data_IF_769075948076
#
_entry.id   IF_769075948076
#
_cell.length_a   1.000
_cell.length_b   1.000
_cell.length_c   1.000
_cell.angle_alpha   90.00
_cell.angle_beta   90.00
_cell.angle_gamma   90.00
#
_symmetry.space_group_name_H-M   'P 1'
#
loop_
_entity.id
_entity.type
_entity.pdbx_description
1 polymer ?
#
# COMPACT_ATOMS: atom_id res chain seq x y z
N UNK A 1 -2.00 13.47 -14.97
CA UNK A 1 -1.76 13.94 -13.35
C UNK A 1 -1.91 12.75 -12.46
N UNK A 2 -0.55 12.63 -11.96
CA UNK A 2 -0.38 11.41 -11.02
C UNK A 2 -0.97 11.86 -9.37
N UNK A 3 -2.45 11.10 -9.16
CA UNK A 3 -2.36 11.25 -8.15
C UNK A 3 -1.99 10.77 -7.04
N UNK A 4 -1.06 11.49 -6.25
CA UNK A 4 -0.42 10.98 -5.13
C UNK A 4 -1.28 11.41 -3.71
N UNK A 5 -2.08 10.11 -3.12
CA UNK A 5 -3.27 9.66 -2.39
C UNK A 5 -2.08 9.74 -1.06
N UNK A 6 -1.55 8.48 -0.93
CA UNK A 6 -0.56 8.24 -0.05
C UNK A 6 0.52 7.63 -0.32
N UNK A 7 1.74 7.83 0.61
CA UNK A 7 3.33 7.45 -0.27
C UNK A 7 3.95 7.33 1.38
N UNK A 8 4.08 6.38 1.83
CA UNK A 8 5.18 5.91 2.49
C UNK A 8 5.54 4.85 2.83
N UNK A 9 6.84 4.74 4.35
CA UNK A 9 7.60 3.73 3.86
C UNK A 9 6.95 2.70 5.21
N UNK A 10 7.05 1.70 5.94
CA UNK A 10 6.81 1.13 6.98
C UNK A 10 7.94 0.07 7.09
N UNK A 11 8.83 -0.04 8.17
CA UNK A 11 9.79 -0.87 8.21
C UNK A 11 9.39 -2.11 8.97
N UNK A 12 9.40 -3.43 8.33
CA UNK A 12 8.62 -4.82 9.34
C UNK A 12 9.33 -5.76 8.23
N UNK A 13 9.17 -6.81 9.00
CA UNK A 13 9.55 -8.16 8.60
C UNK A 13 8.68 -8.26 7.08
N UNK A 14 9.02 -8.70 5.97
CA UNK A 14 8.55 -9.09 4.68
C UNK A 14 7.88 -10.40 4.81
N UNK A 15 6.73 -10.08 3.98
CA UNK A 15 5.79 -11.44 4.20
C UNK A 15 6.17 -12.39 3.08
N UNK A 16 6.91 -12.49 2.50
CA UNK A 16 7.76 -13.17 1.24
C UNK A 16 8.74 -13.71 1.53
N UNK A 17 10.19 -12.48 2.12
CA UNK A 17 11.32 -12.91 2.08
C UNK A 17 11.89 -13.16 3.79
N UNK A 18 10.83 -12.61 4.23
CA UNK A 18 10.82 -12.77 6.41
C UNK A 18 12.12 -11.96 6.36
N UNK A 19 12.87 -10.90 5.38
CA UNK A 19 13.79 -10.11 5.88
C UNK A 19 13.27 -8.62 6.13
N UNK A 20 13.57 -8.16 7.88
CA UNK A 20 13.55 -6.79 7.98
C UNK A 20 13.96 -5.80 7.42
N UNK A 21 12.75 -5.08 6.16
CA UNK A 21 13.12 -4.31 5.32
C UNK A 21 11.75 -3.01 5.54
N UNK A 22 12.43 -2.30 4.45
CA UNK A 22 11.32 -0.80 4.13
C UNK A 22 10.04 -1.42 3.25
N UNK A 23 9.06 -1.59 3.65
CA UNK A 23 7.57 -1.93 2.95
C UNK A 23 7.23 -0.63 2.23
N UNK A 24 7.08 -0.06 1.04
CA UNK A 24 7.14 1.04 0.29
C UNK A 24 5.46 0.84 0.37
N UNK A 25 5.13 1.87 0.76
CA UNK A 25 3.37 1.55 0.94
C UNK A 25 2.99 2.94 -0.29
N UNK A 26 2.11 2.39 -1.47
CA UNK A 26 1.59 3.79 -2.26
C UNK A 26 0.23 3.41 -2.12
N UNK A 27 -0.72 3.84 -2.45
CA UNK A 27 -1.97 4.00 -2.38
C UNK A 27 -2.98 4.93 -3.35
N UNK A 28 -3.67 5.07 -4.42
CA UNK A 28 -3.97 5.92 -4.62
C UNK A 28 -5.47 5.84 -5.05
N UNK A 29 -6.44 6.17 -5.38
CA UNK A 29 -7.89 6.02 -6.16
C UNK A 29 -8.59 4.82 -6.96
N UNK A 30 -6.97 4.22 -7.66
CA UNK A 30 -7.54 3.05 -8.54
C UNK A 30 -6.63 2.12 -8.16
N UNK A 31 -5.49 2.42 -6.79
CA UNK A 31 -4.89 1.06 -6.40
C UNK A 31 -4.20 1.47 -5.13
N UNK A 32 -3.95 0.23 -4.73
CA UNK A 32 -2.94 0.27 -3.78
C UNK A 32 -1.61 -0.48 -3.77
N UNK A 33 -0.64 -0.07 -3.43
CA UNK A 33 0.86 -1.39 -3.41
C UNK A 33 1.44 -0.88 -2.34
N UNK A 34 1.78 -2.29 -2.17
CA UNK A 34 2.68 -2.86 -0.81
C UNK A 34 4.01 -3.45 -1.29
N UNK A 35 5.53 -2.66 -1.35
CA UNK A 35 6.76 -3.17 -2.30
C UNK A 35 7.40 -3.34 -1.50
N UNK A 36 8.34 -4.54 -1.23
CA UNK A 36 8.93 -5.00 -0.04
C UNK A 36 10.96 -4.09 -0.83
N UNK A 37 11.78 -3.40 -0.11
CA UNK A 37 12.52 -3.03 -0.83
C UNK A 37 13.88 -3.89 -0.86
N UNK A 38 13.86 -5.19 -0.24
CA UNK A 38 14.70 -6.29 0.00
C UNK A 38 14.28 -7.32 -1.61
N UNK A 39 13.21 -7.52 -1.40
CA UNK A 39 13.16 -8.79 -1.80
C UNK A 39 12.14 -8.40 -3.67
N UNK A 40 11.90 -7.25 -3.11
CA UNK A 40 10.81 -6.42 -4.41
C UNK A 40 9.72 -7.22 -4.76
N UNK A 41 9.01 -8.18 -4.03
CA UNK A 41 7.76 -9.12 -3.45
C UNK A 41 6.60 -7.45 -3.78
N UNK A 42 6.10 -7.68 -4.30
CA UNK A 42 4.89 -6.67 -4.57
C UNK A 42 3.42 -6.59 -4.42
N UNK A 43 2.66 -6.41 -3.66
CA UNK A 43 1.51 -6.61 -3.23
C UNK A 43 0.31 -5.67 -3.71
N UNK A 44 -0.50 -5.86 -4.77
CA UNK A 44 -1.10 -4.72 -5.17
C UNK A 44 -2.97 -5.45 -4.82
N UNK A 45 -3.43 -3.87 -4.25
CA UNK A 45 -5.16 -4.09 -3.85
C UNK A 45 -5.79 -3.05 -4.52
N UNK A 46 -6.83 -3.63 -4.58
CA UNK A 46 -7.71 -2.99 -5.73
C UNK A 46 -8.70 -1.97 -4.68
N UNK A 47 -9.90 -0.92 -5.05
CA UNK A 47 -10.47 -0.85 -4.37
C UNK A 47 -11.80 -1.29 -4.33
N UNK A 48 -12.36 -1.36 -3.45
CA UNK A 48 -13.79 -2.09 -3.16
C UNK A 48 -14.84 -0.86 -2.76
N UNK A 49 -14.87 -0.46 -2.06
CA UNK A 49 -15.22 0.37 -1.64
C UNK A 49 -14.81 1.85 -0.79
N UNK A 50 -15.89 3.01 -0.39
CA UNK A 50 -15.16 4.11 -0.18
C UNK A 50 -16.45 4.50 1.22
N UNK A 51 -15.78 5.30 2.05
CA UNK A 51 -16.77 5.59 3.13
C UNK A 51 -16.75 7.35 3.56
N UNK A 52 -17.89 7.95 3.83
CA UNK A 52 -17.68 9.35 4.78
C UNK A 52 -17.93 8.85 6.17
N UNK A 53 -18.42 8.00 6.78
CA UNK A 53 -19.02 7.70 7.96
C UNK A 53 -18.05 7.06 8.99
N UNK A 54 -18.46 6.75 10.07
CA UNK A 54 -17.47 6.08 11.23
C UNK A 54 -18.35 4.74 11.16
N UNK A 55 -17.49 3.95 10.04
CA UNK A 55 -17.97 2.54 10.07
C UNK A 55 -16.62 1.60 10.45
N UNK A 56 -15.89 1.03 11.28
CA UNK A 56 -15.23 0.48 11.46
C UNK A 56 -14.19 -0.47 10.68
N UNK A 57 -12.79 0.05 11.20
CA UNK A 57 -11.43 -1.18 10.65
C UNK A 57 -12.54 -2.74 9.87
N UNK A 58 -12.59 -2.72 8.73
CA UNK A 58 -13.37 -3.69 8.42
C UNK A 58 -11.52 -4.71 8.24
N UNK A 59 -11.15 -5.47 9.44
CA UNK A 59 -10.05 -6.30 9.54
C UNK A 59 -10.76 -7.48 9.61
N UNK A 60 -10.48 -8.41 8.30
CA UNK A 60 -11.09 -10.20 8.77
C UNK A 60 -9.62 -10.13 9.34
N UNK A 61 -9.79 -11.68 10.75
CA UNK A 61 -8.55 -12.14 10.72
C UNK A 61 -7.71 -12.49 9.76
N UNK A 62 -6.77 -12.29 9.70
CA UNK A 62 -5.64 -12.81 8.28
C UNK A 62 -4.26 -14.08 9.28
N UNK A 63 -3.66 -13.80 7.93
CA UNK A 63 -3.07 -15.72 8.66
C UNK A 63 -1.50 -14.49 9.17
N UNK A 64 -1.76 -13.02 9.17
CA UNK A 64 -0.41 -12.17 9.18
C UNK A 64 -0.97 -11.06 9.86
N UNK A 65 -0.12 -10.60 11.09
CA UNK A 65 -0.24 -9.32 11.45
C UNK A 65 -1.27 -8.18 10.63
N UNK A 66 -1.45 -6.82 11.58
CA UNK A 66 -2.41 -6.00 10.62
C UNK A 66 -1.30 -4.92 11.35
N UNK A 67 -0.83 -4.23 9.81
CA UNK A 67 0.20 -2.93 10.14
C UNK A 67 -0.97 -2.03 10.37
N UNK A 68 -0.64 -1.34 11.24
CA UNK A 68 -0.81 0.25 11.70
C UNK A 68 -0.29 1.16 11.65
N UNK A 69 -0.19 1.77 10.05
CA UNK A 69 0.86 2.96 9.75
C UNK A 69 -0.03 4.30 9.70
N UNK A 70 0.44 5.25 10.21
CA UNK A 70 0.50 6.57 10.46
C UNK A 70 1.04 7.65 9.63
N UNK A 71 0.67 8.53 8.24
CA UNK A 71 0.89 9.10 7.57
C UNK A 71 0.32 10.21 7.37
N UNK A 72 0.99 11.13 7.23
CA UNK A 72 0.69 12.51 6.42
C UNK A 72 0.03 12.44 4.96
N UNK A 73 -0.88 12.57 4.59
CA UNK A 73 -0.90 13.39 3.10
C UNK A 73 -2.21 14.14 2.84
N UNK A 74 -2.60 14.35 1.74
CA UNK A 74 -3.46 14.73 1.25
C UNK A 74 -4.95 14.05 0.97
N UNK A 75 -6.17 14.80 1.50
CA UNK A 75 -7.15 14.14 1.85
C UNK A 75 -8.10 13.88 -0.08
N UNK A 76 -8.53 12.94 -0.28
CA UNK A 76 -8.87 13.15 -1.84
C UNK A 76 -10.68 13.71 -1.72
N UNK A 77 -11.11 13.30 -0.18
CA UNK A 77 -12.39 14.28 -0.01
C UNK A 77 -12.61 15.23 0.78
N UNK A 78 -11.95 15.80 1.54
CA UNK A 78 -11.76 16.85 2.28
C UNK A 78 -10.59 17.95 1.33
N UNK A 79 -9.85 17.62 0.97
CA UNK A 79 -9.04 18.21 -0.15
C UNK A 79 -7.83 18.82 1.21
N UNK A 80 -7.48 18.57 2.75
CA UNK A 80 -6.97 18.84 3.76
C UNK A 80 -5.73 18.00 3.49
N UNK A 81 -4.79 18.27 3.50
CA UNK A 81 -3.42 17.52 3.84
C UNK A 81 -2.76 17.22 5.78
N UNK A 82 -3.04 16.32 6.20
CA UNK A 82 -2.81 16.20 7.45
C UNK A 82 -3.20 14.03 7.48
N UNK A 83 -2.88 13.89 8.90
CA UNK A 83 -3.08 12.68 9.43
C UNK A 83 -3.73 11.61 8.61
N UNK A 84 -3.62 10.73 8.34
CA UNK A 84 -4.17 9.48 7.57
C UNK A 84 -3.67 8.03 8.71
N UNK A 85 -4.75 7.46 8.69
CA UNK A 85 -4.45 5.66 9.35
C UNK A 85 -4.30 5.21 8.24
N UNK A 86 -3.69 4.15 8.21
CA UNK A 86 -3.61 3.05 7.27
C UNK A 86 -3.29 1.42 7.77
N UNK A 87 -4.34 0.69 7.98
CA UNK A 87 -4.51 -0.66 8.38
C UNK A 87 -3.88 -1.35 6.76
N UNK A 88 -3.04 -2.13 6.62
CA UNK A 88 -2.57 -3.06 5.97
C UNK A 88 -2.57 -4.62 6.57
N UNK A 89 -3.23 -4.98 5.78
CA UNK A 89 -3.59 -6.22 5.87
C UNK A 89 -2.91 -7.34 5.08
N UNK A 90 -3.02 -8.73 5.33
CA UNK A 90 -2.64 -9.93 4.34
C UNK A 90 -3.81 -10.06 3.24
N UNK A 91 -5.25 -9.43 3.67
CA UNK A 91 -5.83 -9.61 2.48
C UNK A 91 -6.69 -8.48 1.96
N UNK A 92 -6.18 -6.97 2.71
CA UNK A 92 -7.20 -5.64 2.68
C UNK A 92 -6.22 -4.91 2.89
N UNK A 93 -6.14 -3.82 2.62
CA UNK A 93 -6.04 -2.38 3.25
C UNK A 93 -6.97 -1.28 3.16
N UNK A 94 -6.69 -0.36 4.22
CA UNK A 94 -7.74 0.37 4.40
C UNK A 94 -6.31 2.02 4.60
N UNK A 95 -7.59 3.18 4.06
CA UNK A 95 -7.01 4.50 4.78
C UNK A 95 -8.18 5.34 5.03
N UNK A 96 -7.28 5.51 5.96
CA UNK A 96 -9.17 6.59 6.65
C UNK A 96 -8.02 7.67 7.04
N UNK A 97 -8.62 9.09 6.28
CA UNK A 97 -8.48 10.31 7.05
C UNK A 97 -8.78 10.87 8.61
N UNK A 98 -8.14 11.27 9.18
CA UNK A 98 -8.75 11.81 10.82
C UNK A 98 -9.10 13.19 10.82
N UNK A 99 -9.09 13.90 9.90
CA UNK A 99 -9.60 15.37 9.46
C UNK A 99 -11.44 15.04 9.40
N UNK A 100 -11.80 13.99 8.10
CA UNK A 100 -13.14 14.31 8.11
C UNK A 100 -13.57 12.90 7.80
N UNK A 101 -13.16 11.82 8.45
CA UNK A 101 -13.35 10.62 8.71
C UNK A 101 -13.45 9.42 7.35
N UNK A 102 -12.87 9.88 6.07
CA UNK A 102 -13.23 9.69 4.97
C UNK A 102 -12.18 8.06 4.98
N UNK A 103 -12.69 7.00 4.54
CA UNK A 103 -12.46 6.24 4.63
C UNK A 103 -12.31 5.74 3.26
N UNK A 104 -11.08 4.75 2.55
CA UNK A 104 -10.96 4.29 1.16
C UNK A 104 -10.50 2.24 2.04
N UNK A 105 -11.85 1.63 1.22
CA UNK A 105 -11.23 0.23 1.54
C UNK A 105 -10.66 -0.80 0.15
N UNK A 106 -9.57 -1.43 0.41
CA UNK A 106 -8.81 -2.06 -0.88
C UNK A 106 -9.11 -3.12 -0.41
N UNK A 107 -9.30 -4.40 -1.45
CA UNK A 107 -8.85 -5.52 -1.36
C UNK A 107 -7.76 -6.47 -1.98
N UNK A 108 -7.48 -7.13 -1.56
CA UNK A 108 -5.71 -8.12 -1.98
C UNK A 108 -6.44 -8.50 -3.31
N UNK A 109 -5.74 -8.46 -4.65
CA UNK A 109 -6.01 -8.70 -5.92
C UNK A 109 -4.87 -9.97 -6.30
N UNK A 110 -3.75 -9.06 -6.11
CA UNK A 110 -1.99 -10.54 -6.61
C UNK A 110 -0.84 -9.88 -6.28
N UNK A 111 -0.50 -11.25 -6.13
CA UNK A 111 1.05 -10.52 -5.56
C UNK A 111 2.35 -11.14 -6.31
N UNK A 112 3.18 -10.21 -7.00
CA UNK A 112 4.52 -10.92 -8.04
C UNK A 112 5.50 -10.05 -7.07
N UNK A 113 6.55 -10.81 -7.86
CA UNK A 113 7.97 -10.28 -7.56
C UNK A 113 8.34 -9.13 -8.59
N UNK A 114 9.06 -8.41 -8.69
CA UNK A 114 9.69 -7.40 -9.43
C UNK A 114 10.71 -7.04 -9.87
N UNK A 115 11.16 -8.39 -9.06
CA UNK A 115 13.30 -8.49 -10.23
C UNK A 115 13.10 -9.34 -11.32
N UNK A 116 13.40 -7.98 -11.96
CA UNK A 116 13.34 -8.58 -13.52
C UNK A 116 14.81 -9.09 -13.56
N UNK A 117 15.67 -10.33 -14.10
CA UNK A 117 16.15 -11.27 -14.27
C UNK A 117 17.74 -10.31 -14.84
N UNK A 118 16.95 -9.66 -15.92
CA UNK A 118 17.53 -8.94 -17.19
C UNK A 118 18.18 -8.20 -16.93
N UNK A 119 18.27 -7.19 -15.88
CA UNK A 119 19.22 -6.06 -15.33
C UNK A 119 20.43 -6.36 -15.56
N UNK A 120 21.28 -7.67 -15.58
CA UNK A 120 22.86 -7.77 -15.90
C UNK A 120 22.74 -8.04 -17.62
N UNK A 121 22.36 -8.02 -17.82
CA UNK A 121 22.50 -8.28 -19.90
C UNK A 121 22.26 -6.67 -20.70
N UNK A 122 23.55 -6.13 -20.59
CA UNK A 122 23.80 -5.40 -21.46
C UNK A 122 23.76 -5.24 -22.81
N UNK A 123 22.88 -5.64 -23.24
CA UNK A 123 22.05 -5.75 -24.43
C UNK A 123 23.18 -5.11 -25.78
N UNK A 124 24.01 -5.32 -26.13
CA UNK A 124 25.32 -4.93 -26.29
C UNK A 124 24.53 -5.41 -28.05
N UNK A 125 24.40 -3.70 -28.35
CA UNK A 125 23.26 -3.87 -29.85
C UNK A 125 24.23 -3.93 -30.81
N UNK A 126 24.59 -4.90 -32.28
CA UNK A 126 25.52 -5.36 -32.80
C UNK A 126 25.81 -4.01 -34.28
N UNK A 127 27.27 -4.16 -34.74
CA UNK A 127 27.61 -2.41 -35.02
C UNK A 127 26.80 -2.01 -36.14
#
# INVERSE_FOLDING_TARGET
MSERFIFTRHRTDCYHCGEDADQIIKAVSAQAQVVCSACGATRIFVPRFEDTGAVGTCTPIGRYDVWEVRTDAPCKNCGVTGPHDLAVGSGHMTTRCRNCGYAHFYRFNLEYIAQCPLADEEVSAPP
#
